data_IF_714826677261
#
_entry.id   IF_714826677261
#
_cell.length_a   1.000
_cell.length_b   1.000
_cell.length_c   1.000
_cell.angle_alpha   90.00
_cell.angle_beta   90.00
_cell.angle_gamma   90.00
#
_symmetry.space_group_name_H-M   'P 1'
#
loop_
_entity.id
_entity.type
_entity.pdbx_description
1 polymer ?
#
# COMPACT_ATOMS: atom_id res chain seq x y z
N UNK A 1 -34.08 27.11 9.29
CA UNK A 1 -33.57 28.17 8.96
C UNK A 1 -32.44 28.11 9.97
N UNK A 2 -31.27 27.26 9.68
CA UNK A 2 -29.95 28.01 11.20
C UNK A 2 -29.17 26.60 11.35
N UNK A 3 -28.56 25.90 10.18
CA UNK A 3 -27.63 25.16 10.78
C UNK A 3 -26.52 26.14 10.03
N UNK A 4 -25.58 26.94 11.23
CA UNK A 4 -24.01 27.69 10.76
C UNK A 4 -23.47 26.49 10.69
N UNK A 5 -22.85 26.16 8.97
CA UNK A 5 -21.60 25.21 8.90
C UNK A 5 -20.97 26.61 9.40
N UNK A 6 -19.90 26.30 10.88
CA UNK A 6 -19.11 27.22 11.41
C UNK A 6 -18.21 26.44 10.33
N UNK A 7 -17.45 27.48 9.63
CA UNK A 7 -15.72 26.62 9.75
C UNK A 7 -14.92 27.44 10.74
N UNK A 8 -14.66 26.30 11.38
CA UNK A 8 -14.19 26.68 12.51
C UNK A 8 -12.35 26.18 12.24
N UNK A 9 -11.65 26.91 12.12
CA UNK A 9 -10.32 26.92 12.43
C UNK A 9 -10.12 26.16 13.51
N UNK A 10 -9.68 24.66 13.27
CA UNK A 10 -9.26 24.50 14.55
C UNK A 10 -8.47 24.19 14.63
N UNK A 11 -7.27 24.90 15.76
CA UNK A 11 -6.12 25.79 15.75
C UNK A 11 -5.08 25.22 15.80
N UNK A 12 -4.98 23.03 16.08
CA UNK A 12 -4.23 22.52 16.38
C UNK A 12 -3.40 22.15 14.69
N UNK A 13 -3.53 21.59 13.80
CA UNK A 13 -3.33 21.31 12.93
C UNK A 13 -3.08 22.45 11.43
N UNK A 14 -3.51 23.76 11.84
CA UNK A 14 -2.76 24.75 10.74
C UNK A 14 -1.50 25.41 11.16
N UNK A 15 -0.99 25.26 13.16
CA UNK A 15 -0.06 25.59 13.59
C UNK A 15 1.05 24.09 13.27
N UNK A 16 0.59 22.96 12.65
CA UNK A 16 1.45 22.24 11.97
C UNK A 16 1.42 22.02 10.88
N UNK A 17 1.61 23.24 10.02
CA UNK A 17 1.39 23.59 8.46
C UNK A 17 0.74 22.92 7.50
N UNK A 18 -0.20 22.47 7.93
CA UNK A 18 -1.82 22.05 7.09
C UNK A 18 -2.02 23.68 6.45
N UNK A 19 -2.12 23.50 4.66
CA UNK A 19 -2.61 24.82 3.81
C UNK A 19 -4.29 24.93 4.35
N UNK A 20 -4.66 23.85 4.68
CA UNK A 20 -6.45 24.02 4.41
C UNK A 20 -7.40 22.65 5.40
N UNK A 21 -8.03 23.31 6.61
CA UNK A 21 -8.67 22.17 7.37
C UNK A 21 -10.30 22.61 7.57
N UNK A 22 -10.97 21.59 7.29
CA UNK A 22 -12.21 21.32 7.52
C UNK A 22 -12.86 20.67 8.28
N UNK A 23 -14.09 21.34 9.14
CA UNK A 23 -14.47 20.31 10.48
C UNK A 23 -15.89 20.89 9.73
N UNK A 24 -16.98 19.86 10.22
CA UNK A 24 -18.13 19.55 9.74
C UNK A 24 -19.08 19.17 11.51
N UNK A 25 -20.25 19.71 11.59
CA UNK A 25 -20.85 19.12 12.62
C UNK A 25 -22.24 18.27 12.05
N UNK A 26 -22.67 18.96 10.19
CA UNK A 26 -23.85 18.73 9.73
C UNK A 26 -23.30 17.40 9.19
N UNK A 27 -24.38 16.36 9.31
CA UNK A 27 -24.34 14.95 8.76
C UNK A 27 -24.70 14.66 7.89
N UNK A 28 -25.17 15.80 6.63
CA UNK A 28 -25.26 15.58 5.29
C UNK A 28 -23.83 15.89 4.78
N UNK A 29 -22.75 16.92 5.08
CA UNK A 29 -21.87 17.37 4.91
C UNK A 29 -20.77 16.19 5.61
N UNK A 30 -20.56 15.80 6.62
CA UNK A 30 -19.87 14.65 6.62
C UNK A 30 -20.09 13.15 6.25
N UNK A 31 -21.67 13.17 5.79
CA UNK A 31 -21.64 12.49 4.75
C UNK A 31 -20.64 11.79 3.20
N UNK A 32 -20.66 13.47 2.70
CA UNK A 32 -20.39 13.66 1.85
C UNK A 32 -18.49 13.48 1.88
N UNK A 33 -18.17 14.03 2.97
CA UNK A 33 -16.71 13.82 2.46
C UNK A 33 -15.79 12.34 2.95
N UNK A 34 -16.90 11.54 3.96
CA UNK A 34 -16.90 10.14 3.74
C UNK A 34 -16.75 9.17 2.39
N UNK A 35 -18.11 10.08 1.95
CA UNK A 35 -18.03 9.82 0.49
C UNK A 35 -16.87 9.71 -0.40
N UNK A 36 -16.38 10.62 -0.21
CA UNK A 36 -15.05 11.04 -1.12
C UNK A 36 -13.85 10.12 -0.61
N UNK A 37 -13.78 10.20 0.54
CA UNK A 37 -12.99 9.06 0.86
C UNK A 37 -13.31 7.26 0.42
N UNK A 38 -14.29 7.09 0.34
CA UNK A 38 -14.70 6.02 -0.50
C UNK A 38 -14.49 5.84 -2.02
N UNK A 39 -15.01 7.18 -2.64
CA UNK A 39 -14.69 6.60 -3.72
C UNK A 39 -13.57 6.71 -5.00
N UNK A 40 -12.05 7.15 -3.85
CA UNK A 40 -10.93 7.78 -4.53
C UNK A 40 -10.36 6.55 -5.51
N UNK A 41 -10.57 5.60 -5.07
CA UNK A 41 -10.39 4.42 -6.94
C UNK A 41 -10.87 4.62 -7.52
N UNK A 42 -12.41 5.09 -7.52
CA UNK A 42 -13.02 4.81 -8.91
C UNK A 42 -13.21 6.26 -9.56
N UNK A 43 -12.13 7.33 -8.49
CA UNK A 43 -11.83 8.83 -8.92
C UNK A 43 -10.71 8.51 -9.98
N UNK A 44 -9.92 7.41 -9.80
CA UNK A 44 -8.40 7.25 -10.03
C UNK A 44 -8.59 6.76 -11.48
N UNK A 45 -9.90 5.59 -11.38
CA UNK A 45 -10.08 5.27 -12.62
C UNK A 45 -10.29 5.97 -14.09
N UNK A 46 -10.63 7.14 -13.95
CA UNK A 46 -10.71 8.72 -14.24
C UNK A 46 -9.43 9.28 -15.67
N UNK A 47 -8.70 8.56 -14.79
CA UNK A 47 -6.90 8.74 -15.24
C UNK A 47 -6.44 7.62 -15.88
N UNK A 48 -6.81 6.10 -15.54
CA UNK A 48 -6.27 4.91 -16.56
C UNK A 48 -6.80 3.91 -15.61
N UNK A 49 -5.86 3.17 -16.04
CA UNK A 49 -6.01 1.88 -14.95
C UNK A 49 -5.26 1.76 -13.62
N UNK A 50 -4.92 1.13 -12.87
CA UNK A 50 -4.70 1.26 -11.56
C UNK A 50 -3.82 0.19 -11.12
N UNK A 51 -2.83 0.00 -10.28
CA UNK A 51 -2.17 -0.84 -9.29
C UNK A 51 -1.98 -0.29 -7.89
N UNK A 52 -2.59 -1.28 -7.07
CA UNK A 52 -2.33 -0.64 -5.65
C UNK A 52 -1.74 -1.38 -4.96
N UNK A 53 -0.60 -0.68 -3.91
CA UNK A 53 0.04 -0.91 -2.96
C UNK A 53 -0.56 -1.08 -1.76
N UNK A 54 0.07 -1.83 -0.72
CA UNK A 54 -0.66 -1.94 0.99
C UNK A 54 0.50 -1.80 1.76
N UNK A 55 0.89 -0.78 2.21
CA UNK A 55 1.87 -0.77 3.21
C UNK A 55 1.79 -0.18 4.28
N UNK A 56 2.59 -1.13 4.94
CA UNK A 56 2.27 -0.60 6.42
C UNK A 56 3.47 0.05 7.30
N UNK A 57 3.57 1.33 7.88
CA UNK A 57 5.18 1.85 8.12
C UNK A 57 4.53 2.37 9.76
N UNK A 58 5.68 2.51 10.48
CA UNK A 58 5.81 3.12 11.89
C UNK A 58 5.16 4.58 11.53
N UNK A 59 4.01 5.05 12.52
CA UNK A 59 2.92 6.34 12.39
C UNK A 59 3.78 7.61 12.22
N UNK A 60 5.12 7.72 12.76
CA UNK A 60 6.14 8.59 13.04
C UNK A 60 6.31 8.65 11.61
N UNK A 61 6.78 7.83 10.83
CA UNK A 61 7.30 7.46 9.00
C UNK A 61 6.26 8.03 7.99
N UNK A 62 5.34 8.09 8.45
CA UNK A 62 4.18 8.28 7.09
C UNK A 62 4.16 9.44 6.13
N UNK A 63 4.81 10.16 6.76
CA UNK A 63 5.26 11.78 6.06
C UNK A 63 6.26 11.03 4.93
N UNK A 64 7.41 10.67 5.38
CA UNK A 64 8.37 10.15 4.51
C UNK A 64 7.87 9.16 3.40
N UNK A 65 7.14 8.28 3.94
CA UNK A 65 6.62 7.34 2.96
C UNK A 65 6.01 7.91 2.01
N UNK A 66 5.14 8.99 2.10
CA UNK A 66 4.05 9.85 1.60
C UNK A 66 5.30 10.36 0.46
N UNK A 67 6.32 11.58 0.88
CA UNK A 67 7.30 11.85 0.11
C UNK A 67 8.21 11.38 -0.91
N UNK A 68 8.43 9.99 0.01
CA UNK A 68 9.10 9.29 -1.23
C UNK A 68 8.34 8.07 -2.35
N UNK A 69 6.92 8.30 -1.98
CA UNK A 69 5.53 8.27 -2.78
C UNK A 69 6.07 9.03 -4.30
N UNK A 70 5.94 10.42 -4.12
CA UNK A 70 5.95 11.69 -4.61
C UNK A 70 7.41 11.74 -5.58
N UNK A 71 8.41 11.34 -5.02
CA UNK A 71 9.56 11.21 -5.85
C UNK A 71 9.71 10.09 -6.63
N UNK A 72 8.89 9.10 -6.12
CA UNK A 72 8.86 7.32 -6.89
C UNK A 72 7.97 7.87 -8.59
N UNK A 73 6.90 8.71 -8.38
CA UNK A 73 5.91 9.38 -9.03
C UNK A 73 6.50 10.08 -10.01
N UNK A 74 7.65 11.21 -9.55
CA UNK A 74 8.14 12.01 -10.55
C UNK A 74 9.24 11.19 -11.62
N UNK A 75 9.94 10.23 -10.96
CA UNK A 75 10.78 9.64 -11.16
C UNK A 75 10.41 8.72 -12.45
N UNK A 76 9.64 7.79 -11.86
CA UNK A 76 8.89 7.33 -13.22
C UNK A 76 7.77 7.90 -14.26
N UNK A 77 7.52 9.42 -14.13
CA UNK A 77 6.41 9.91 -14.77
C UNK A 77 4.76 9.09 -14.93
N UNK A 78 4.52 8.95 -13.35
CA UNK A 78 3.19 8.41 -13.19
C UNK A 78 2.70 8.90 -12.34
N UNK A 79 1.10 8.72 -12.27
CA UNK A 79 0.54 8.96 -11.09
C UNK A 79 0.87 7.94 -9.63
N UNK A 80 0.89 8.73 -8.43
CA UNK A 80 0.51 8.13 -7.61
C UNK A 80 0.07 8.62 -6.60
N UNK A 81 -1.05 7.98 -6.27
CA UNK A 81 -1.74 8.64 -5.65
C UNK A 81 -1.76 8.15 -3.97
N UNK A 82 -1.95 8.64 -2.94
CA UNK A 82 -1.79 7.69 -1.54
C UNK A 82 -3.12 7.65 -0.75
N UNK A 83 -3.54 7.39 0.02
CA UNK A 83 -4.76 7.36 1.13
C UNK A 83 -4.09 6.26 1.91
N UNK A 84 -5.22 6.14 3.17
CA UNK A 84 -4.59 5.34 4.52
C UNK A 84 -5.73 5.65 5.40
N UNK A 85 -5.23 4.48 5.91
CA UNK A 85 -5.73 4.71 7.36
C UNK A 85 -4.23 4.74 8.30
N UNK A 86 -4.19 6.36 8.32
CA UNK A 86 -3.08 6.91 9.25
C UNK A 86 -3.51 6.84 10.05
N UNK A 87 -4.02 5.89 11.48
CA UNK A 87 -3.97 5.95 12.82
C UNK A 87 -3.64 4.33 12.76
N UNK A 88 -3.69 3.59 12.54
CA UNK A 88 -2.46 2.51 11.99
C UNK A 88 -1.09 2.07 11.46
N UNK A 89 -0.87 3.05 10.56
CA UNK A 89 0.21 3.13 9.62
C UNK A 89 -0.13 2.92 8.43
N UNK A 90 -1.39 2.11 8.09
CA UNK A 90 -1.28 1.50 6.85
C UNK A 90 -1.76 2.58 5.71
N UNK A 91 -1.37 2.58 4.55
CA UNK A 91 -1.31 3.32 3.48
C UNK A 91 -1.15 2.61 2.15
N UNK A 92 -2.05 3.17 1.19
CA UNK A 92 -2.58 2.26 -0.42
C UNK A 92 -1.88 3.21 -1.35
N UNK A 93 -0.53 3.47 -1.53
CA UNK A 93 0.33 4.31 -2.51
C UNK A 93 -0.85 3.11 -4.03
N UNK A 94 -1.58 4.28 -4.49
CA UNK A 94 -2.21 3.61 -5.86
C UNK A 94 -1.22 4.31 -7.33
N UNK A 95 -1.07 3.10 -8.03
CA UNK A 95 0.01 4.03 -9.41
C UNK A 95 -0.97 4.24 -10.73
N UNK A 96 -1.43 4.79 -10.92
CA UNK A 96 -1.98 5.15 -12.39
C UNK A 96 -1.44 4.98 -13.68
N UNK A 97 -1.81 4.17 -14.20
CA UNK A 97 -1.21 4.13 -15.87
C UNK A 97 -2.33 3.61 -17.38
N UNK A 98 -1.58 3.68 -18.09
CA UNK A 98 -2.26 2.92 -19.65
C UNK A 98 -1.99 1.61 -19.81
N UNK A 99 -2.80 0.58 -19.17
CA UNK A 99 -2.77 -0.93 -19.57
C UNK A 99 -2.56 -1.34 -20.69
N UNK A 100 -2.51 -0.64 -21.92
CA UNK A 100 -2.22 -0.28 -23.36
C UNK A 100 -0.89 -0.09 -23.96
N UNK A 101 -0.47 0.66 -23.15
CA UNK A 101 1.44 0.82 -23.18
C UNK A 101 2.12 -0.25 -21.91
N UNK A 102 3.25 -1.05 -23.06
CA UNK A 102 3.87 -1.59 -22.28
C UNK A 102 5.12 -1.29 -21.51
N UNK A 103 5.38 0.38 -21.84
CA UNK A 103 6.28 1.50 -21.43
C UNK A 103 5.71 1.78 -20.15
N UNK A 104 4.29 2.06 -20.11
CA UNK A 104 3.73 2.49 -18.53
C UNK A 104 3.56 1.14 -17.49
N UNK A 105 3.10 0.08 -18.07
CA UNK A 105 2.80 -1.27 -17.42
C UNK A 105 4.03 -1.51 -16.65
N UNK A 106 5.60 -1.29 -17.50
CA UNK A 106 6.49 -1.42 -17.13
C UNK A 106 7.36 -0.52 -15.76
N UNK A 107 7.10 0.54 -16.01
CA UNK A 107 7.33 1.39 -15.21
C UNK A 107 6.43 1.79 -13.83
N UNK A 108 5.09 1.06 -13.89
CA UNK A 108 3.87 0.66 -12.51
C UNK A 108 4.89 -0.37 -11.88
N UNK A 109 5.23 -1.33 -12.64
CA UNK A 109 5.57 -2.29 -12.06
C UNK A 109 7.18 -1.79 -10.91
N UNK A 110 8.10 -1.32 -11.82
CA UNK A 110 8.86 -0.78 -11.09
C UNK A 110 8.71 0.09 -10.07
N UNK A 111 7.73 1.18 -9.85
CA UNK A 111 7.09 2.02 -8.97
C UNK A 111 6.89 0.89 -7.35
N UNK A 112 5.46 0.01 -8.11
CA UNK A 112 5.11 -1.25 -7.02
C UNK A 112 6.46 -1.77 -6.08
N UNK A 113 7.21 -1.94 -6.90
CA UNK A 113 8.90 -2.51 -6.24
C UNK A 113 9.45 -1.68 -5.39
N UNK A 114 9.65 -0.16 -6.09
CA UNK A 114 10.14 0.59 -4.87
C UNK A 114 9.39 1.20 -4.12
N UNK A 115 7.88 1.40 -3.57
CA UNK A 115 7.05 1.50 -3.11
C UNK A 115 7.21 0.47 -1.89
N UNK A 116 7.72 -0.94 -1.96
CA UNK A 116 7.55 -1.90 -1.26
C UNK A 116 9.24 -1.74 -0.53
N UNK A 117 9.99 -1.80 -1.26
CA UNK A 117 11.44 -1.31 -0.77
C UNK A 117 11.34 0.12 0.50
N UNK A 118 10.59 0.88 -0.20
CA UNK A 118 10.80 2.06 0.85
C UNK A 118 10.15 1.45 2.07
N UNK A 119 8.93 1.10 2.05
CA UNK A 119 7.93 0.14 3.14
C UNK A 119 8.95 -0.02 4.12
N UNK A 120 9.65 -1.44 3.48
CA UNK A 120 10.54 -2.00 4.59
C UNK A 120 11.41 -1.54 4.97
N UNK A 121 12.16 -0.84 4.08
CA UNK A 121 13.54 0.16 4.56
C UNK A 121 12.80 1.33 5.82
N UNK A 122 11.66 1.53 6.03
CA UNK A 122 11.09 2.53 7.08
C UNK A 122 11.09 1.51 8.75
N UNK A 123 11.23 0.33 8.40
CA UNK A 123 10.88 -0.49 9.59
C UNK A 123 9.68 -1.31 9.44
N UNK A 124 8.79 -1.05 8.28
CA UNK A 124 7.36 -1.41 8.01
C UNK A 124 7.02 -2.72 7.54
N UNK A 125 6.12 -3.17 7.08
CA UNK A 125 5.60 -4.46 6.43
C UNK A 125 5.40 -4.20 4.96
N UNK A 126 5.29 -5.50 3.74
CA UNK A 126 4.83 -5.56 2.72
C UNK A 126 3.55 -5.50 2.21
N UNK A 127 2.49 -5.63 3.26
CA UNK A 127 1.26 -5.66 3.47
C UNK A 127 0.63 -5.15 4.63
N UNK A 128 -0.88 -4.13 4.66
CA UNK A 128 -1.44 -3.65 6.08
C UNK A 128 -2.38 -4.63 6.45
N UNK A 129 -3.15 -5.35 4.87
CA UNK A 129 -4.36 -5.68 5.00
C UNK A 129 -4.34 -6.51 3.76
N UNK A 130 -4.04 -6.23 2.62
CA UNK A 130 -4.36 -7.10 1.43
C UNK A 130 -4.03 -8.24 0.94
N UNK A 131 -2.69 -8.77 2.16
CA UNK A 131 -1.89 -10.14 1.73
C UNK A 131 -1.14 -9.79 0.88
N UNK A 132 -0.52 -10.81 0.33
CA UNK A 132 0.81 -11.62 0.08
C UNK A 132 0.44 -11.74 -1.42
N UNK A 133 -0.55 -12.75 -1.85
CA UNK A 133 -1.22 -13.42 -3.10
C UNK A 133 0.13 -14.06 -4.08
N UNK A 134 0.43 -13.31 -5.52
CA UNK A 134 1.25 -13.73 -6.07
C UNK A 134 1.72 -13.04 -6.53
N UNK A 135 1.95 -11.78 -6.16
CA UNK A 135 2.26 -10.36 -6.94
C UNK A 135 3.38 -10.08 -5.74
N UNK A 136 3.33 -10.48 -4.25
CA UNK A 136 4.45 -10.00 -3.73
C UNK A 136 5.55 -11.33 -2.93
N UNK A 137 5.43 -12.12 -3.74
CA UNK A 137 5.78 -13.43 -2.84
C UNK A 137 7.51 -13.46 -2.84
N UNK A 138 8.55 -12.71 -3.66
CA UNK A 138 9.62 -12.45 -3.22
C UNK A 138 9.89 -11.54 -2.17
N UNK A 139 9.06 -10.40 -2.14
CA UNK A 139 8.41 -9.58 -0.55
C UNK A 139 8.57 -10.07 0.44
N UNK A 140 7.65 -10.60 0.47
CA UNK A 140 7.49 -11.78 1.79
C UNK A 140 8.82 -12.24 1.95
N UNK A 141 9.68 -12.80 1.27
CA UNK A 141 10.63 -14.15 1.62
C UNK A 141 11.62 -12.65 2.28
N UNK A 142 11.84 -11.65 1.62
CA UNK A 142 12.68 -10.69 1.94
C UNK A 142 12.21 -9.99 3.43
N UNK A 143 11.17 -9.95 3.70
CA UNK A 143 10.83 -9.54 5.17
C UNK A 143 10.66 -10.11 5.75
N UNK A 144 10.50 -11.59 5.87
CA UNK A 144 10.48 -12.54 7.00
C UNK A 144 11.58 -13.68 7.04
N UNK A 145 12.19 -13.23 5.91
CA UNK A 145 13.51 -14.02 6.03
C UNK A 145 13.71 -15.64 5.60
N UNK A 146 14.63 -16.46 5.85
CA UNK A 146 14.55 -18.01 5.27
C UNK A 146 14.13 -18.30 6.66
N UNK A 147 14.19 -17.88 7.38
CA UNK A 147 13.45 -19.15 8.91
C UNK A 147 11.66 -18.45 8.77
N UNK A 148 11.54 -17.87 8.49
CA UNK A 148 10.30 -17.48 8.26
C UNK A 148 9.73 -18.45 7.44
N UNK A 149 9.91 -18.17 5.86
CA UNK A 149 9.38 -18.76 4.83
C UNK A 149 9.44 -20.30 4.81
N UNK A 150 10.76 -21.08 5.51
CA UNK A 150 10.97 -22.38 6.05
C UNK A 150 9.52 -22.79 7.10
N UNK A 151 9.27 -21.90 7.61
CA UNK A 151 8.29 -22.53 9.03
C UNK A 151 6.73 -22.65 7.97
N UNK A 152 6.46 -21.18 7.45
CA UNK A 152 5.20 -21.03 6.59
C UNK A 152 5.22 -22.67 5.62
N UNK A 153 6.34 -22.82 5.17
CA UNK A 153 6.32 -24.02 4.24
C UNK A 153 6.06 -25.30 4.70
N UNK A 154 6.49 -25.41 5.72
CA UNK A 154 6.10 -26.74 7.16
C UNK A 154 5.40 -26.78 7.39
N UNK A 155 4.20 -25.42 8.13
CA UNK A 155 3.11 -25.56 8.00
C UNK A 155 1.95 -25.99 6.68
N UNK A 156 2.13 -25.60 5.74
CA UNK A 156 1.28 -25.80 4.41
C UNK A 156 1.68 -27.00 4.06
N UNK A 157 3.11 -27.63 4.03
CA UNK A 157 2.74 -29.08 3.70
C UNK A 157 2.41 -29.56 4.45
N UNK A 158 2.07 -29.82 6.01
CA UNK A 158 1.61 -30.48 6.81
C UNK A 158 0.09 -30.56 7.02
N UNK A 159 -0.88 -29.40 6.17
CA UNK A 159 -1.98 -29.19 6.63
C UNK A 159 -2.67 -29.64 4.26
N UNK A 160 -1.70 -29.36 4.07
CA UNK A 160 -1.98 -29.58 2.19
C UNK A 160 -0.62 -30.39 1.47
N UNK A 161 -0.36 -31.34 1.97
CA UNK A 161 0.90 -32.21 1.65
C UNK A 161 0.38 -32.66 -0.12
N UNK A 162 -0.54 -32.25 -0.43
CA UNK A 162 -0.83 -32.48 -2.43
C UNK A 162 -0.62 -31.22 -3.04
N UNK A 163 -0.80 -29.79 -1.66
CA UNK A 163 -0.22 -28.50 -2.55
C UNK A 163 -1.42 -28.10 -3.66
N UNK A 164 -2.89 -28.79 -3.06
CA UNK A 164 -3.95 -28.78 -3.56
C UNK A 164 -4.62 -27.04 -3.68
N UNK A 165 -4.14 -26.61 -2.07
CA UNK A 165 -5.22 -25.46 -1.77
C UNK A 165 -4.37 -24.01 -2.06
N UNK A 166 -4.41 -23.68 -3.16
CA UNK A 166 -4.48 -22.25 -3.87
C UNK A 166 -2.83 -22.25 -4.14
N UNK A 167 -2.23 -23.00 -4.97
CA UNK A 167 -0.41 -23.25 -5.28
C UNK A 167 -0.60 -21.84 -5.60
N UNK A 168 0.72 -21.84 -5.22
CA UNK A 168 1.61 -20.58 -5.81
C UNK A 168 1.45 -19.13 -5.50
N UNK A 169 0.07 -19.22 -3.92
CA UNK A 169 -0.61 -18.00 -3.10
C UNK A 169 0.89 -17.55 -2.01
N UNK A 170 1.05 -16.65 -1.87
CA UNK A 170 1.84 -16.36 -0.51
C UNK A 170 3.15 -16.55 -0.99
N UNK A 171 3.61 -17.50 -1.62
CA UNK A 171 4.81 -18.63 -1.32
C UNK A 171 4.83 -19.54 -2.46
N UNK A 172 5.80 -19.75 -3.01
CA UNK A 172 6.04 -21.32 -3.74
C UNK A 172 6.47 -21.89 -2.70
N UNK A 173 6.01 -23.33 -2.85
CA UNK A 173 6.55 -24.97 -2.65
C UNK A 173 8.26 -25.03 -2.67
N UNK A 174 8.71 -24.25 -3.71
CA UNK A 174 10.08 -24.51 -4.18
C UNK A 174 10.97 -23.41 -3.37
N UNK A 175 11.78 -23.67 -3.25
CA UNK A 175 12.91 -22.54 -2.27
C UNK A 175 13.41 -21.60 -3.46
N UNK A 176 13.64 -20.70 -2.95
CA UNK A 176 13.72 -18.94 -3.89
C UNK A 176 14.72 -18.15 -4.08
N UNK A 177 16.00 -17.66 -4.29
CA UNK A 177 16.82 -17.33 -4.39
C UNK A 177 17.47 -16.45 -3.10
N UNK A 178 16.67 -16.69 -2.27
CA UNK A 178 16.87 -15.94 -0.72
C UNK A 178 17.25 -16.86 0.19
N UNK A 179 16.87 -17.90 0.01
CA UNK A 179 17.26 -18.75 0.91
C UNK A 179 18.65 -19.67 0.73
N UNK A 180 18.90 -20.24 1.70
CA UNK A 180 20.42 -21.04 1.65
C UNK A 180 19.82 -22.21 0.95
N UNK A 181 20.55 -22.67 -0.23
CA UNK A 181 20.19 -24.36 -0.77
C UNK A 181 20.02 -25.05 0.46
N UNK A 182 18.86 -26.18 0.75
CA UNK A 182 18.71 -26.94 2.12
C UNK A 182 20.44 -28.17 2.27
N UNK A 183 21.24 -27.44 3.21
CA UNK A 183 22.25 -27.86 3.53
C UNK A 183 23.97 -28.19 3.47
N UNK A 184 23.73 -26.22 3.45
CA UNK A 184 24.53 -25.89 4.60
C UNK A 184 24.74 -25.61 6.00
#
# INVERSE_FOLDING_TARGET
PGGRGVCRRDDGTTHSGADMTYVTDDLAEGNMLLQARRVVLTALETYGTWLTDDVSVPRTRIAELISSCAAIADDVGLRIAVVGHAGDGNMHPTIVYDPTSPDESERAHKAFDAILDIGLSLGGTVTGEHGIGKIKQDWLAREIGPTGMRVHRQIKAALDPDNLFNPESMFSMRPNQYEPAAGS
#
